data_IF_449784157244
#
_entry.id   IF_449784157244
#
_cell.length_a   1.000
_cell.length_b   1.000
_cell.length_c   1.000
_cell.angle_alpha   90.00
_cell.angle_beta   90.00
_cell.angle_gamma   90.00
#
_symmetry.space_group_name_H-M   'P 1'
#
loop_
_entity.id
_entity.type
_entity.pdbx_description
1 polymer ?
#
# COMPACT_ATOMS: atom_id res chain seq x y z
N UNK A 1 12.97 -1.03 11.79
CA UNK A 1 13.12 -0.92 10.03
C UNK A 1 11.91 -0.20 9.63
N UNK A 2 12.44 1.11 8.90
CA UNK A 2 11.83 2.28 7.99
C UNK A 2 11.38 1.59 6.84
N UNK A 3 10.43 1.93 6.44
CA UNK A 3 9.22 1.68 4.74
C UNK A 3 9.35 3.00 4.20
N UNK A 4 8.92 2.42 2.70
CA UNK A 4 8.02 3.51 1.51
C UNK A 4 7.20 2.54 1.58
N UNK A 5 5.98 3.29 0.99
CA UNK A 5 4.78 2.68 0.36
C UNK A 5 4.41 3.39 -0.69
N UNK A 6 3.72 2.39 -1.95
CA UNK A 6 3.11 3.18 -3.10
C UNK A 6 2.03 2.32 -2.65
N UNK A 7 1.08 3.06 -3.76
CA UNK A 7 -0.50 2.93 -3.18
C UNK A 7 -0.80 3.59 -5.36
N UNK A 8 -1.27 2.52 -5.92
CA UNK A 8 -1.59 2.25 -7.25
C UNK A 8 -2.84 1.84 -7.02
N UNK A 9 -3.95 2.51 -8.13
CA UNK A 9 -5.14 2.50 -8.36
C UNK A 9 -5.00 1.75 -10.01
N UNK A 10 -5.25 0.59 -10.18
CA UNK A 10 -5.69 0.95 -11.79
C UNK A 10 -7.01 0.10 -12.01
N UNK A 11 -7.48 0.37 -13.35
CA UNK A 11 -8.99 -0.43 -14.04
C UNK A 11 -8.60 -1.55 -14.77
N UNK A 12 -9.19 -2.97 -14.02
CA UNK A 12 -8.86 -4.13 -14.97
C UNK A 12 -9.40 -4.19 -16.55
N UNK A 13 -9.25 -5.31 -17.04
CA UNK A 13 -10.21 -5.65 -18.21
C UNK A 13 -11.88 -5.25 -18.34
N UNK A 14 -12.29 -6.08 -16.69
CA UNK A 14 -13.92 -6.30 -16.42
C UNK A 14 -14.30 -5.21 -15.80
N UNK A 15 -13.48 -3.71 -16.04
CA UNK A 15 -13.93 -2.74 -15.69
C UNK A 15 -14.18 -2.28 -14.22
N UNK A 16 -13.01 -3.12 -13.16
CA UNK A 16 -12.99 -3.34 -11.72
C UNK A 16 -11.84 -2.39 -11.31
N UNK A 17 -12.16 -1.57 -10.36
CA UNK A 17 -11.19 -1.05 -9.63
C UNK A 17 -10.27 -2.13 -9.18
N UNK A 18 -9.12 -1.39 -9.39
CA UNK A 18 -7.76 -2.63 -8.54
C UNK A 18 -6.75 -1.62 -7.87
N UNK A 19 -7.29 -2.12 -6.68
CA UNK A 19 -5.95 -1.37 -5.67
C UNK A 19 -4.70 -2.07 -5.36
N UNK A 20 -3.34 -1.69 -5.63
CA UNK A 20 -1.85 -2.58 -5.27
C UNK A 20 -1.18 -1.34 -4.18
N UNK A 21 -0.63 -2.41 -3.42
CA UNK A 21 -0.05 -1.81 -2.54
C UNK A 21 1.56 -2.85 -2.39
N UNK A 22 2.53 -1.86 -2.74
CA UNK A 22 3.65 -2.18 -2.88
C UNK A 22 4.68 -1.20 -1.90
N UNK A 23 5.55 -1.98 -1.00
CA UNK A 23 6.55 -1.74 0.02
C UNK A 23 7.49 -2.12 0.02
N UNK A 24 8.71 -1.19 0.66
CA UNK A 24 10.09 -1.68 0.61
C UNK A 24 10.62 -0.82 1.74
N UNK A 25 12.02 -1.33 1.63
CA UNK A 25 12.63 -0.45 2.80
C UNK A 25 13.87 0.45 2.65
N UNK A 26 13.47 1.62 3.55
CA UNK A 26 14.42 2.65 3.17
C UNK A 26 15.62 2.61 3.89
N UNK A 27 16.51 1.88 3.13
CA UNK A 27 17.97 2.01 2.90
C UNK A 27 19.37 2.68 2.74
N UNK A 28 19.44 3.41 3.29
CA UNK A 28 20.80 4.39 3.07
C UNK A 28 22.00 4.27 1.11
N UNK A 29 22.17 3.40 1.15
CA UNK A 29 23.12 2.69 0.23
C UNK A 29 22.71 2.15 -1.02
N UNK A 30 21.36 2.05 -1.79
CA UNK A 30 20.45 1.29 -2.36
C UNK A 30 19.13 1.18 -2.32
N UNK A 31 18.61 0.93 -3.45
CA UNK A 31 17.50 0.12 -3.68
C UNK A 31 17.01 -0.56 -2.61
N UNK A 32 16.64 -0.95 -1.40
CA UNK A 32 16.04 -2.01 -0.81
C UNK A 32 15.15 -3.06 -1.28
N UNK A 33 15.09 -4.00 -0.73
CA UNK A 33 13.82 -5.15 -1.16
C UNK A 33 12.91 -4.44 -1.33
N UNK A 34 11.89 -4.97 -2.48
CA UNK A 34 10.13 -4.36 -2.23
C UNK A 34 9.36 -5.63 -2.54
N UNK A 35 8.34 -5.58 -1.83
CA UNK A 35 7.29 -6.98 -2.31
C UNK A 35 5.43 -6.17 -2.34
N UNK A 36 5.11 -6.43 -3.47
CA UNK A 36 3.68 -6.62 -3.49
C UNK A 36 2.77 -6.90 -2.06
N UNK A 37 2.23 -6.04 -1.60
CA UNK A 37 1.97 -6.68 -0.56
C UNK A 37 0.53 -6.78 0.01
N UNK A 38 -0.04 -6.24 -1.02
CA UNK A 38 -1.28 -6.96 -1.55
C UNK A 38 -1.95 -6.00 -2.54
N UNK A 39 -3.25 -6.98 -3.38
CA UNK A 39 -3.84 -6.67 -4.44
C UNK A 39 -5.34 -7.07 -4.23
N UNK A 40 -6.35 -5.69 -4.00
CA UNK A 40 -7.53 -6.02 -3.97
C UNK A 40 -8.39 -5.25 -4.73
N UNK A 41 -9.59 -6.08 -5.15
CA UNK A 41 -10.77 -5.72 -5.61
C UNK A 41 -12.00 -4.66 -4.96
N UNK A 42 -11.76 -3.35 -5.29
CA UNK A 42 -12.58 -2.77 -4.37
C UNK A 42 -13.85 -1.87 -5.33
N UNK A 43 -14.81 -2.08 -4.38
CA UNK A 43 -16.18 -1.92 -5.18
C UNK A 43 -16.22 -0.39 -5.26
N UNK A 44 -15.58 0.60 -4.63
CA UNK A 44 -15.59 2.04 -5.41
C UNK A 44 -14.09 2.34 -4.46
N UNK A 45 -13.58 3.53 -5.40
CA UNK A 45 -12.14 4.37 -4.97
C UNK A 45 -12.85 5.73 -4.57
N UNK A 46 -12.61 5.79 -3.21
CA UNK A 46 -13.02 6.93 -2.09
C UNK A 46 -11.48 6.76 -0.74
N UNK A 47 -11.38 7.82 -0.09
CA UNK A 47 -10.69 7.89 0.55
C UNK A 47 -11.24 7.12 1.90
N UNK A 48 -11.55 6.50 1.69
CA UNK A 48 -12.46 5.84 3.30
C UNK A 48 -12.33 4.31 3.17
N UNK A 49 -12.44 3.46 1.43
CA UNK A 49 -12.54 2.48 1.34
C UNK A 49 -10.68 2.57 0.89
N UNK A 50 -9.93 3.08 0.35
CA UNK A 50 -8.82 3.46 0.09
C UNK A 50 -7.70 3.42 1.68
N UNK A 51 -8.56 4.02 2.84
CA UNK A 51 -7.95 4.47 3.90
C UNK A 51 -8.13 2.62 4.64
N UNK A 52 -9.39 1.84 4.51
CA UNK A 52 -8.95 0.53 4.88
C UNK A 52 -8.37 -0.56 4.23
N UNK A 53 -8.06 -0.30 3.08
CA UNK A 53 -7.34 -1.41 2.37
C UNK A 53 -5.86 -0.78 2.66
N UNK A 54 -5.61 0.25 2.89
CA UNK A 54 -4.39 0.46 3.78
C UNK A 54 -4.12 0.01 5.26
N UNK A 55 -5.01 -0.19 5.98
CA UNK A 55 -4.70 -0.70 6.86
C UNK A 55 -4.74 -2.52 6.65
N UNK A 56 -5.78 -2.70 6.82
CA UNK A 56 -5.71 -4.51 5.86
C UNK A 56 -4.71 -4.57 5.38
N UNK A 57 -3.94 -4.03 4.39
CA UNK A 57 -2.79 -4.38 3.81
C UNK A 57 -1.41 -4.66 4.90
N UNK A 58 -1.19 -3.37 5.93
CA UNK A 58 -0.40 -3.54 7.04
C UNK A 58 -0.64 -4.29 8.53
N UNK A 59 -1.78 -4.62 8.47
CA UNK A 59 -2.45 -5.81 9.46
C UNK A 59 -1.34 -6.84 9.18
N UNK A 60 -1.29 -7.58 7.57
CA UNK A 60 -0.84 -8.70 7.11
C UNK A 60 1.02 -8.17 7.79
N UNK A 61 1.49 -7.26 7.30
CA UNK A 61 2.83 -6.81 8.16
C UNK A 61 2.90 -6.87 9.54
N UNK A 62 2.18 -6.22 10.24
CA UNK A 62 2.30 -5.99 11.75
C UNK A 62 0.64 -6.81 12.16
N UNK A 63 0.76 -7.92 12.72
CA UNK A 63 -0.29 -8.77 12.96
C UNK A 63 -0.55 -8.22 14.41
N UNK A 64 0.12 -7.61 15.51
CA UNK A 64 -0.21 -7.33 16.61
C UNK A 64 0.06 -5.58 16.69
N UNK A 65 -0.58 -5.28 15.85
CA UNK A 65 -0.65 -3.89 16.05
C UNK A 65 0.03 -2.76 15.33
N UNK A 66 -0.10 -2.51 13.97
CA UNK A 66 -0.21 -1.63 12.95
C UNK A 66 0.93 -0.54 13.05
N UNK A 67 1.97 -0.55 12.72
CA UNK A 67 3.28 0.53 13.20
C UNK A 67 3.28 1.32 12.37
N UNK A 68 2.32 2.95 12.17
CA UNK A 68 2.48 3.91 11.12
C UNK A 68 3.73 4.73 11.29
N UNK A 69 4.31 5.04 12.07
CA UNK A 69 5.21 5.42 12.83
C UNK A 69 6.56 5.44 11.74
N UNK A 70 6.64 3.80 11.38
CA UNK A 70 7.80 3.22 10.59
C UNK A 70 7.43 3.35 9.16
N UNK A 71 6.37 4.03 8.91
CA UNK A 71 5.72 4.11 7.31
C UNK A 71 6.57 5.95 7.00
N UNK A 72 7.73 6.10 6.26
CA UNK A 72 8.36 7.38 6.38
C UNK A 72 7.87 8.19 5.06
N UNK A 73 7.98 7.48 3.85
CA UNK A 73 7.09 8.20 2.73
C UNK A 73 6.03 7.08 2.32
N UNK A 74 4.97 7.78 2.20
CA UNK A 74 3.82 7.12 1.28
C UNK A 74 3.71 8.01 -0.15
N UNK A 75 3.54 7.01 -1.12
CA UNK A 75 3.02 7.85 -2.52
C UNK A 75 1.99 7.48 -2.92
N UNK A 76 1.06 8.05 -3.54
CA UNK A 76 -0.41 7.55 -4.48
C UNK A 76 0.23 8.80 -5.41
N UNK A 77 -1.00 8.00 -6.09
CA UNK A 77 -1.18 9.44 -7.39
C UNK A 77 -2.43 9.77 -6.69
N UNK A 78 -2.81 11.49 -7.70
CA UNK A 78 -3.51 12.26 -7.34
C UNK A 78 -5.55 11.80 -7.54
N UNK A 79 -5.40 10.36 -8.50
CA UNK A 79 -6.40 9.88 -9.04
C UNK A 79 -7.92 10.52 -7.87
#
# INVERSE_FOLDING_TARGET
MKIWITLDETTNAERRYVENIVSGTLELNGLGKHFLINTEVLEKVNHSTISKFFDRSLQSIWPNGIKYDLVLLLLSDAA
#
